data_IF_040390017913
#
_entry.id   IF_040390017913
#
_cell.length_a   1.000
_cell.length_b   1.000
_cell.length_c   1.000
_cell.angle_alpha   90.00
_cell.angle_beta   90.00
_cell.angle_gamma   90.00
#
_symmetry.space_group_name_H-M   'P 1'
#
loop_
_entity.id
_entity.type
_entity.pdbx_description
1 polymer ?
#
# COMPACT_ATOMS: atom_id res chain seq x y z
N UNK A 1 15.83 -25.39 32.11
CA UNK A 1 14.98 -25.62 31.54
C UNK A 1 13.38 -25.29 32.23
N UNK A 2 12.25 -24.54 31.66
CA UNK A 2 11.46 -24.53 30.49
C UNK A 2 10.97 -23.20 29.79
N UNK A 3 11.47 -22.64 28.81
CA UNK A 3 10.91 -21.56 27.73
C UNK A 3 9.67 -22.67 27.31
N UNK A 4 8.62 -22.17 27.88
CA UNK A 4 7.17 -21.94 27.46
C UNK A 4 6.82 -21.34 26.42
N UNK A 5 7.40 -21.74 25.08
CA UNK A 5 6.60 -20.94 23.55
C UNK A 5 5.53 -21.46 23.60
N UNK A 6 4.29 -21.21 23.55
CA UNK A 6 2.70 -21.10 22.87
C UNK A 6 2.84 -20.54 21.66
N UNK A 7 3.17 -21.48 20.96
CA UNK A 7 3.33 -21.54 19.55
C UNK A 7 1.75 -22.35 18.89
N UNK A 8 0.84 -21.90 18.94
CA UNK A 8 -0.52 -22.25 18.95
C UNK A 8 -0.95 -21.23 17.05
N UNK A 9 -0.64 -22.21 15.94
CA UNK A 9 -1.36 -21.30 14.69
C UNK A 9 -2.41 -20.40 15.39
N UNK A 10 -2.39 -18.74 14.88
CA UNK A 10 -3.73 -18.54 14.79
C UNK A 10 -4.87 -18.82 13.99
N UNK A 11 -5.96 -19.00 14.17
CA UNK A 11 -6.67 -19.40 12.78
C UNK A 11 -7.38 -18.17 11.91
N UNK A 12 -7.62 -18.12 11.08
CA UNK A 12 -7.95 -16.93 9.47
C UNK A 12 -9.37 -16.54 11.14
N UNK A 13 -10.08 -16.87 11.45
CA UNK A 13 -11.08 -16.19 12.53
C UNK A 13 -10.45 -15.35 13.09
N UNK A 14 -9.29 -15.52 13.78
CA UNK A 14 -8.94 -14.82 14.98
C UNK A 14 -8.23 -13.82 14.42
N UNK A 15 -7.72 -13.54 13.30
CA UNK A 15 -7.46 -12.73 12.29
C UNK A 15 -8.50 -11.60 11.64
N UNK A 16 -9.67 -11.79 11.39
CA UNK A 16 -10.62 -11.33 11.47
C UNK A 16 -11.20 -10.13 12.50
N UNK A 17 -11.70 -10.33 13.87
CA UNK A 17 -11.83 -9.48 15.01
C UNK A 17 -11.61 -8.35 14.55
N UNK A 18 -12.93 -7.16 14.53
CA UNK A 18 -11.92 -5.68 14.27
C UNK A 18 -11.73 -5.31 16.11
N UNK A 19 -11.01 -4.80 16.07
CA UNK A 19 -10.31 -3.55 17.37
C UNK A 19 -11.79 -2.38 17.77
N UNK A 20 -12.29 -3.03 18.79
CA UNK A 20 -13.84 -2.29 19.35
C UNK A 20 -13.24 -0.78 19.62
N UNK A 21 -13.30 0.05 18.69
CA UNK A 21 -13.70 1.48 19.19
C UNK A 21 -14.38 1.88 18.13
N UNK A 22 -15.68 2.94 18.53
CA UNK A 22 -16.38 3.63 18.15
C UNK A 22 -15.86 4.38 16.96
N UNK A 23 -16.67 5.20 15.99
CA UNK A 23 -16.08 5.73 14.78
C UNK A 23 -16.60 7.53 14.94
N UNK A 24 -15.54 8.42 14.73
CA UNK A 24 -15.84 9.65 14.54
C UNK A 24 -16.00 9.62 12.85
N UNK A 25 -17.41 9.67 12.61
CA UNK A 25 -17.54 10.48 11.45
C UNK A 25 -16.71 9.97 9.97
N UNK A 26 -16.52 8.82 9.29
CA UNK A 26 -15.90 8.61 8.01
C UNK A 26 -15.52 7.02 8.08
N UNK A 27 -16.35 6.21 8.00
CA UNK A 27 -16.10 4.23 7.66
C UNK A 27 -14.85 4.55 6.54
N UNK A 28 -13.77 4.21 6.61
CA UNK A 28 -12.61 3.81 5.76
C UNK A 28 -13.43 3.20 4.51
N UNK A 29 -13.24 3.51 3.09
CA UNK A 29 -13.23 2.70 1.74
C UNK A 29 -12.76 1.27 1.91
N UNK A 30 -12.60 0.65 3.01
CA UNK A 30 -12.03 -0.70 2.52
C UNK A 30 -12.71 -1.71 3.37
N UNK A 31 -14.12 -0.93 4.39
CA UNK A 31 -14.59 -1.55 5.87
C UNK A 31 -15.07 -2.74 5.53
N UNK A 32 -15.89 -3.15 4.39
CA UNK A 32 -16.59 -4.09 3.86
C UNK A 32 -15.92 -4.69 2.73
N UNK A 33 -14.32 -4.43 1.89
CA UNK A 33 -14.47 -5.14 1.29
C UNK A 33 -13.06 -6.41 1.58
N UNK A 34 -13.07 -7.59 0.52
CA UNK A 34 -12.89 -8.53 0.70
C UNK A 34 -11.19 -9.01 1.51
N UNK A 35 -11.19 -9.63 1.81
CA UNK A 35 -9.63 -9.62 2.81
C UNK A 35 -8.22 -9.03 1.91
N UNK A 36 -8.27 -9.24 0.74
CA UNK A 36 -6.91 -8.84 0.43
C UNK A 36 -7.43 -7.44 -0.77
N UNK A 37 -8.61 -7.05 -0.41
CA UNK A 37 -8.51 -5.59 -0.55
C UNK A 37 -8.54 -4.29 0.63
N UNK A 38 -8.63 -4.69 1.98
CA UNK A 38 -8.18 -3.67 2.79
C UNK A 38 -6.70 -3.96 2.52
N UNK A 39 -6.75 -2.18 3.11
CA UNK A 39 -5.10 -1.72 3.01
C UNK A 39 -3.96 -2.09 3.27
N UNK A 40 -3.70 -3.00 4.80
CA UNK A 40 -2.85 -3.58 5.08
C UNK A 40 -2.64 -4.91 4.49
N UNK A 41 -3.39 -5.11 3.66
CA UNK A 41 -3.25 -6.59 2.92
C UNK A 41 -2.73 -6.29 1.28
N UNK A 42 -2.62 -4.83 1.01
CA UNK A 42 -1.76 -4.66 0.03
C UNK A 42 -0.55 -4.41 -0.26
N UNK A 43 -0.07 -3.10 0.85
CA UNK A 43 0.87 -3.02 1.09
C UNK A 43 0.90 -2.23 2.11
N UNK A 44 1.63 -2.17 3.30
CA UNK A 44 1.56 -1.43 4.34
C UNK A 44 2.80 -1.01 5.01
N UNK A 45 2.97 0.45 5.68
CA UNK A 45 4.14 0.58 6.02
C UNK A 45 3.88 1.05 7.39
N UNK A 46 4.63 0.13 8.46
CA UNK A 46 4.66 0.38 9.76
C UNK A 46 6.19 0.08 10.56
N UNK A 47 6.52 0.88 11.39
CA UNK A 47 7.57 1.09 12.25
C UNK A 47 8.82 0.70 11.69
N UNK A 48 9.10 1.30 10.87
CA UNK A 48 10.46 1.08 9.67
C UNK A 48 10.22 -0.38 8.89
N UNK A 49 9.25 -0.75 8.64
CA UNK A 49 9.05 -1.86 7.68
C UNK A 49 7.89 -1.81 6.90
N UNK A 50 7.78 -2.21 5.51
CA UNK A 50 6.71 -2.35 4.77
C UNK A 50 6.42 -3.64 4.29
N UNK A 51 5.39 -4.22 4.99
CA UNK A 51 5.11 -5.38 4.48
C UNK A 51 3.89 -5.52 3.51
N UNK A 52 4.21 -6.79 2.55
CA UNK A 52 3.18 -6.63 1.53
C UNK A 52 2.50 -7.87 1.53
N UNK A 53 1.28 -8.09 1.40
CA UNK A 53 0.92 -9.35 1.53
C UNK A 53 1.32 -10.36 -0.23
N UNK A 54 1.99 -11.81 0.06
CA UNK A 54 2.43 -12.17 -1.51
C UNK A 54 1.32 -12.73 -2.18
N UNK A 55 0.69 -12.16 -3.37
CA UNK A 55 -0.22 -12.43 -3.94
C UNK A 55 0.31 -13.69 -4.84
N UNK A 56 1.38 -14.24 -4.61
CA UNK A 56 2.03 -15.12 -5.64
C UNK A 56 1.58 -16.78 -5.30
N UNK A 57 1.21 -16.58 -3.65
CA UNK A 57 0.65 -17.86 -3.06
C UNK A 57 -0.48 -17.64 -2.28
N UNK A 58 -1.29 -16.47 -2.31
CA UNK A 58 -2.29 -16.28 -2.20
C UNK A 58 -3.37 -17.11 -3.11
N UNK A 59 -4.31 -17.77 -2.53
CA UNK A 59 -5.46 -18.10 -1.90
C UNK A 59 -4.50 -19.02 -0.76
N UNK A 60 -3.86 -19.74 -1.36
CA UNK A 60 -3.62 -21.16 -0.80
C UNK A 60 -2.73 -20.90 0.75
N UNK A 61 -1.52 -19.76 0.58
CA UNK A 61 -0.50 -19.36 1.47
C UNK A 61 -0.82 -17.97 2.16
N UNK A 62 -1.39 -17.69 3.28
CA UNK A 62 -1.13 -16.38 3.75
C UNK A 62 -0.02 -15.81 4.37
N UNK A 63 1.21 -15.07 3.50
CA UNK A 63 2.34 -14.50 3.61
C UNK A 63 2.51 -13.50 3.15
N UNK A 64 3.19 -12.63 4.02
CA UNK A 64 3.79 -11.46 3.67
C UNK A 64 5.33 -11.53 3.34
N UNK A 65 5.58 -10.60 2.22
CA UNK A 65 7.07 -10.33 2.05
C UNK A 65 7.31 -8.94 2.93
N UNK A 66 8.26 -8.52 3.77
CA UNK A 66 8.77 -8.15 4.74
C UNK A 66 9.88 -6.95 4.26
N UNK A 67 9.31 -5.87 3.94
CA UNK A 67 10.59 -5.10 3.14
C UNK A 67 11.60 -4.00 4.12
N UNK A 68 12.54 -4.31 4.82
CA UNK A 68 13.54 -3.10 5.46
C UNK A 68 13.88 -2.04 5.00
N UNK A 69 14.28 -2.08 3.63
CA UNK A 69 14.95 -1.13 2.48
C UNK A 69 13.79 -0.49 1.24
N UNK A 70 14.02 0.36 0.72
CA UNK A 70 13.55 0.74 -0.68
C UNK A 70 13.44 -0.84 -1.45
N UNK A 71 15.44 -0.54 -1.77
CA UNK A 71 15.43 -1.69 -2.67
C UNK A 71 14.81 -3.24 -2.40
N UNK A 72 14.00 -3.40 -1.12
CA UNK A 72 13.36 -4.66 -0.72
C UNK A 72 11.79 -4.40 -1.38
N UNK A 73 11.26 -3.53 -1.28
CA UNK A 73 9.99 -2.83 -1.77
C UNK A 73 10.01 -2.71 -3.46
N UNK A 74 11.25 -2.34 -3.98
CA UNK A 74 11.42 -1.83 -5.55
C UNK A 74 11.55 -3.75 -6.07
N UNK A 75 12.28 -4.53 -5.32
CA UNK A 75 12.36 -6.14 -5.61
C UNK A 75 11.45 -6.50 -5.66
N UNK A 76 10.00 -6.38 -4.35
CA UNK A 76 8.83 -7.10 -4.47
C UNK A 76 7.89 -6.35 -5.43
N UNK A 77 8.15 -5.12 -5.86
CA UNK A 77 7.37 -5.07 -7.02
C UNK A 77 7.84 -5.41 -8.30
N UNK A 78 8.88 -5.70 -8.21
CA UNK A 78 9.45 -6.61 -9.47
C UNK A 78 9.05 -8.04 -9.60
N UNK A 79 9.23 -8.30 -8.83
CA UNK A 79 9.20 -9.72 -8.64
C UNK A 79 7.61 -10.37 -8.29
N UNK A 80 6.51 -9.27 -8.38
CA UNK A 80 5.14 -9.20 -8.16
C UNK A 80 4.25 -9.85 -7.71
N UNK A 81 5.33 -9.72 -6.44
CA UNK A 81 4.74 -9.76 -4.80
C UNK A 81 3.51 -9.56 -4.84
N UNK A 82 3.21 -7.97 -5.39
CA UNK A 82 1.42 -7.86 -5.57
C UNK A 82 1.44 -7.13 -6.81
N UNK A 83 0.24 -7.34 -7.56
CA UNK A 83 0.17 -6.94 -8.78
C UNK A 83 -1.67 -5.96 -8.77
N UNK A 84 -2.17 -5.74 -10.10
CA UNK A 84 -2.83 -4.57 -10.58
C UNK A 84 -2.65 -3.48 -9.89
N UNK A 85 -3.23 -2.73 -8.70
CA UNK A 85 -2.90 -1.22 -8.02
C UNK A 85 -1.86 -1.34 -7.26
N UNK A 86 -1.52 -2.61 -6.69
CA UNK A 86 -0.62 -3.31 -5.35
C UNK A 86 0.26 -2.41 -5.53
N UNK A 87 1.30 -2.48 -6.89
CA UNK A 87 2.81 -1.50 -6.51
C UNK A 87 2.29 -0.32 -6.36
N UNK A 88 1.59 0.15 -6.86
CA UNK A 88 1.53 1.78 -6.52
C UNK A 88 1.35 2.37 -4.88
N UNK A 89 0.60 1.35 -4.20
CA UNK A 89 0.20 1.31 -2.80
C UNK A 89 1.94 0.90 -2.61
N UNK A 90 2.50 -0.01 -3.10
CA UNK A 90 3.61 -0.20 -2.45
C UNK A 90 5.21 0.73 -2.91
N UNK A 91 5.07 1.25 -3.73
CA UNK A 91 5.80 2.90 -4.07
C UNK A 91 5.62 3.82 -3.27
N UNK A 92 4.30 3.88 -2.72
CA UNK A 92 4.25 5.20 -1.50
C UNK A 92 4.36 4.97 -0.89
N UNK A 93 4.40 3.69 0.20
CA UNK A 93 4.82 2.94 1.26
C UNK A 93 6.26 3.17 0.91
N UNK A 94 6.77 2.76 -0.02
CA UNK A 94 8.27 2.80 0.01
C UNK A 94 9.09 4.36 0.50
N UNK A 95 7.95 4.88 -0.25
CA UNK A 95 8.65 6.30 0.12
C UNK A 95 8.45 6.76 1.85
N UNK A 96 7.39 6.45 1.61
CA UNK A 96 7.78 6.62 3.89
C UNK A 96 8.53 5.54 4.70
N UNK A 97 9.11 4.63 4.07
CA UNK A 97 10.31 3.96 4.34
C UNK A 97 11.63 4.79 4.29
N UNK A 98 11.72 5.31 2.81
CA UNK A 98 12.71 6.07 2.82
C UNK A 98 12.72 6.88 3.34
N UNK A 99 11.79 7.94 3.91
CA UNK A 99 11.93 8.98 4.80
C UNK A 99 12.22 8.19 6.13
N UNK A 100 11.88 7.46 6.70
CA UNK A 100 11.95 7.07 8.02
C UNK A 100 13.55 6.74 8.12
N UNK A 101 14.00 6.15 7.48
CA UNK A 101 15.29 5.79 7.37
C UNK A 101 16.67 6.81 7.12
N UNK A 102 15.91 8.17 6.95
CA UNK A 102 16.87 9.08 6.95
C UNK A 102 16.38 10.16 8.02
N UNK A 103 15.14 10.43 8.35
CA UNK A 103 14.56 10.83 9.56
C UNK A 103 15.98 12.00 9.95
N UNK A 104 16.80 11.59 10.73
CA UNK A 104 17.93 12.61 11.17
C UNK A 104 18.79 12.95 10.85
N UNK A 105 18.61 12.86 9.25
CA UNK A 105 19.61 13.70 8.36
C UNK A 105 19.19 15.07 8.13
N UNK A 106 19.87 15.78 7.30
CA UNK A 106 19.56 17.06 6.86
C UNK A 106 18.97 16.55 5.85
N UNK A 107 17.81 18.25 5.30
CA UNK A 107 17.31 18.75 4.26
C UNK A 107 18.36 17.64 3.14
N UNK A 108 19.18 18.36 2.31
CA UNK A 108 19.31 17.86 1.29
C UNK A 108 20.02 16.31 1.30
N UNK A 109 20.40 15.65 2.43
CA UNK A 109 20.26 14.05 2.29
C UNK A 109 19.25 14.14 2.38
N UNK A 110 18.27 14.00 3.26
CA UNK A 110 16.69 13.43 2.86
C UNK A 110 16.57 13.37 1.11
N UNK A 111 16.17 14.84 0.95
CA UNK A 111 16.48 14.39 -0.56
C UNK A 111 16.92 13.67 -1.83
N UNK A 112 18.12 13.61 -1.51
CA UNK A 112 19.13 13.00 -1.96
C UNK A 112 18.22 11.32 -2.24
N UNK A 113 18.50 10.45 -1.04
CA UNK A 113 17.68 9.48 -0.63
C UNK A 113 16.32 9.10 -0.85
N UNK A 114 15.69 10.63 -1.10
CA UNK A 114 14.12 10.16 -1.21
C UNK A 114 13.81 10.40 -3.31
N UNK A 115 14.76 11.01 -3.99
CA UNK A 115 15.28 10.92 -5.22
C UNK A 115 15.31 9.47 -5.49
N UNK A 116 16.52 9.20 -4.88
CA UNK A 116 17.29 7.66 -5.33
C UNK A 116 15.79 6.82 -5.30
N UNK A 117 15.18 6.76 -4.01
CA UNK A 117 13.59 5.76 -3.94
C UNK A 117 12.57 5.80 -4.85
N UNK A 118 12.81 7.46 -4.81
CA UNK A 118 11.61 7.41 -6.17
C UNK A 118 12.05 7.09 -7.52
N UNK A 119 13.08 7.49 -7.87
CA UNK A 119 13.68 6.36 -9.14
C UNK A 119 13.44 4.72 -9.46
N UNK A 120 14.31 3.98 -7.96
CA UNK A 120 14.29 3.12 -8.19
C UNK A 120 12.96 2.31 -7.69
N UNK A 121 11.75 2.41 -7.55
CA UNK A 121 10.60 2.19 -7.02
C UNK A 121 9.54 2.51 -8.15
N UNK A 122 10.00 3.59 -9.05
CA UNK A 122 8.77 3.88 -10.15
C UNK A 122 9.36 2.99 -11.48
N UNK A 123 11.05 2.84 -11.93
CA UNK A 123 11.14 1.54 -13.02
C UNK A 123 11.36 0.50 -12.56
N UNK A 124 10.50 -0.28 -11.02
CA UNK A 124 10.80 -1.52 -11.05
C UNK A 124 9.89 -2.74 -11.95
N UNK A 125 8.87 -2.10 -12.73
CA UNK A 125 8.43 -2.31 -13.91
C UNK A 125 8.10 -1.67 -14.59
N UNK A 126 9.07 -1.79 -16.19
CA UNK A 126 8.49 -0.73 -17.05
C UNK A 126 6.72 -0.38 -17.69
N UNK A 127 6.50 -1.30 -18.03
CA UNK A 127 5.02 -1.27 -17.95
C UNK A 127 4.21 -0.16 -17.12
N UNK A 128 4.43 -0.24 -15.98
CA UNK A 128 3.80 0.42 -14.72
C UNK A 128 4.39 1.68 -14.67
N UNK A 129 5.85 2.08 -15.30
CA UNK A 129 6.72 3.03 -14.80
C UNK A 129 5.57 4.23 -14.91
N UNK A 130 5.17 5.12 -15.63
CA UNK A 130 4.70 6.16 -15.63
C UNK A 130 3.63 6.89 -14.89
N UNK A 131 3.01 5.50 -14.36
CA UNK A 131 1.74 5.52 -13.10
C UNK A 131 2.65 5.46 -11.86
N UNK A 132 3.61 4.76 -11.66
CA UNK A 132 4.58 4.76 -10.42
C UNK A 132 5.42 6.34 -10.14
N UNK A 133 5.97 7.01 -11.47
CA UNK A 133 6.40 7.87 -11.29
C UNK A 133 5.79 8.82 -10.49
N UNK A 134 4.43 9.17 -10.96
CA UNK A 134 3.03 9.86 -10.64
C UNK A 134 3.17 9.75 -9.20
N UNK A 135 3.45 8.43 -8.61
CA UNK A 135 3.13 8.18 -7.31
C UNK A 135 4.15 9.16 -6.27
N UNK A 136 5.70 8.43 -7.13
CA UNK A 136 6.95 9.06 -6.09
C UNK A 136 7.38 10.77 -6.70
N UNK A 137 6.71 10.68 -7.49
CA UNK A 137 7.02 12.39 -8.00
C UNK A 137 6.04 13.47 -6.99
N UNK A 138 4.78 12.75 -6.79
CA UNK A 138 3.89 12.92 -5.55
C UNK A 138 4.58 13.09 -4.42
N UNK A 139 5.06 11.74 -4.06
CA UNK A 139 5.56 11.81 -2.59
C UNK A 139 6.87 13.21 -2.40
N UNK A 140 7.88 12.93 -3.60
CA UNK A 140 8.80 13.84 -3.47
C UNK A 140 8.15 15.55 -3.69
N UNK A 141 7.35 15.56 -3.90
CA UNK A 141 6.82 17.18 -4.05
C UNK A 141 6.05 17.34 -2.17
N UNK A 142 5.72 16.58 -1.89
CA UNK A 142 5.19 16.71 -0.72
C UNK A 142 6.23 16.59 0.29
N UNK A 143 7.24 16.21 0.64
CA UNK A 143 8.36 16.32 1.18
C UNK A 143 9.67 17.43 0.76
N UNK A 144 9.19 17.77 -0.34
CA UNK A 144 9.68 19.84 -0.65
C UNK A 144 9.30 20.50 0.13
N UNK A 145 7.77 20.70 0.26
CA UNK A 145 7.21 21.62 1.07
C UNK A 145 6.68 20.96 2.44
N UNK A 146 7.54 20.28 3.13
CA UNK A 146 7.41 19.74 4.42
C UNK A 146 8.32 20.13 4.82
N UNK A 147 9.47 19.54 4.08
CA UNK A 147 10.96 20.31 4.57
C UNK A 147 11.05 21.88 4.69
N UNK A 148 10.40 22.44 3.56
CA UNK A 148 10.07 23.81 3.37
C UNK A 148 9.42 24.79 4.59
N UNK A 149 8.50 24.08 5.08
CA UNK A 149 8.03 24.21 6.57
C UNK A 149 8.28 24.30 7.29
N UNK A 150 10.02 23.18 7.66
CA UNK A 150 10.53 23.19 8.95
C UNK A 150 10.72 21.29 9.21
N UNK A 151 9.75 20.88 8.59
CA UNK A 151 9.38 19.67 9.29
C UNK A 151 11.19 18.59 9.37
N UNK A 152 11.09 17.80 10.48
CA UNK A 152 12.52 17.24 10.16
C UNK A 152 12.57 15.96 9.93
N UNK A 153 11.48 15.07 10.18
CA UNK A 153 10.51 14.16 9.96
C UNK A 153 9.83 13.98 8.60
N UNK A 154 9.82 13.19 7.42
CA UNK A 154 9.12 13.02 6.82
C UNK A 154 8.09 11.53 6.68
N UNK A 155 8.07 10.95 7.03
CA UNK A 155 7.70 9.47 7.00
C UNK A 155 5.85 9.71 7.49
N UNK A 156 5.32 10.40 8.39
CA UNK A 156 4.08 10.31 8.40
C UNK A 156 3.55 11.53 7.51
N UNK A 157 4.60 12.07 6.92
CA UNK A 157 4.00 13.10 6.03
C UNK A 157 3.84 12.04 4.17
N UNK A 158 4.40 11.44 4.04
CA UNK A 158 4.66 10.58 3.34
C UNK A 158 3.73 9.30 3.39
N UNK A 159 3.81 8.59 4.15
CA UNK A 159 2.63 7.66 4.89
C UNK A 159 0.90 8.12 4.21
N UNK A 160 1.01 9.36 5.04
CA UNK A 160 -0.37 10.34 4.69
C UNK A 160 -0.42 10.01 3.05
N UNK A 161 -0.02 10.69 2.33
CA UNK A 161 0.50 10.76 0.43
C UNK A 161 -0.04 9.56 0.33
N UNK A 162 0.57 8.88 0.45
CA UNK A 162 -0.35 7.08 0.03
C UNK A 162 -1.50 6.95 0.36
N UNK A 163 -1.43 6.83 1.43
CA UNK A 163 -2.57 6.13 2.34
C UNK A 163 -3.82 7.59 1.36
N UNK A 164 -3.89 8.50 1.50
CA UNK A 164 -4.56 9.60 1.10
C UNK A 164 -5.05 8.92 -0.50
N UNK A 165 -4.26 8.84 -1.11
CA UNK A 165 -4.00 8.38 -2.68
C UNK A 165 -4.65 7.11 -3.06
N UNK A 166 -4.78 5.79 -1.75
CA UNK A 166 -5.42 4.74 -1.53
C UNK A 166 -6.94 5.00 -1.60
N UNK A 167 -6.97 5.61 -0.17
CA UNK A 167 -8.23 6.26 -0.03
C UNK A 167 -9.10 6.55 -1.07
N UNK A 168 -8.37 7.91 -1.79
CA UNK A 168 -9.16 8.41 -3.04
C UNK A 168 -9.59 7.48 -4.39
N UNK A 169 -8.74 6.06 -4.14
CA UNK A 169 -8.95 5.21 -5.42
C UNK A 169 -9.98 4.50 -5.27
N UNK A 170 -9.89 4.21 -3.88
CA UNK A 170 -11.13 3.36 -3.58
C UNK A 170 -12.45 3.84 -3.28
N UNK A 171 -12.36 5.20 -2.75
CA UNK A 171 -13.74 5.90 -3.10
C UNK A 171 -14.19 6.34 -4.66
N UNK A 172 -12.94 6.45 -5.41
CA UNK A 172 -13.59 6.66 -6.71
C UNK A 172 -14.19 5.65 -7.57
N UNK A 173 -13.49 3.93 -6.87
CA UNK A 173 -13.62 2.29 -7.53
C UNK A 173 -15.41 2.26 -7.79
N UNK A 174 -16.12 2.59 -5.99
CA UNK A 174 -16.67 2.23 -5.66
C UNK A 174 -17.77 2.99 -6.66
N UNK A 175 -17.76 4.44 -6.50
CA UNK A 175 -18.44 5.35 -7.70
C UNK A 175 -18.78 4.54 -8.92
N UNK A 176 -17.69 4.27 -9.35
CA UNK A 176 -17.33 3.22 -10.67
C UNK A 176 -18.33 2.11 -10.96
N UNK A 177 -17.68 1.50 -9.48
CA UNK A 177 -18.78 -0.16 -9.44
C UNK A 177 -20.45 -0.01 -9.26
N UNK A 178 -20.31 1.16 -8.86
CA UNK A 178 -22.52 1.41 -8.77
C UNK A 178 -22.76 1.93 -10.14
N UNK A 179 -22.06 2.43 -10.60
CA UNK A 179 -22.25 2.81 -12.15
C UNK A 179 -22.62 1.77 -13.21
N UNK A 180 -21.38 0.97 -12.92
CA UNK A 180 -21.07 -0.16 -13.55
C UNK A 180 -22.78 -1.50 -13.54
N UNK A 181 -22.40 -1.29 -12.61
CA UNK A 181 -23.78 -2.11 -11.87
C UNK A 181 -25.16 -1.94 -12.72
N UNK A 182 -25.45 -0.40 -12.47
CA UNK A 182 -26.49 0.31 -12.78
C UNK A 182 -26.89 -0.11 -14.58
N UNK A 183 -25.73 0.03 -15.46
CA UNK A 183 -25.56 -0.29 -16.70
C UNK A 183 -26.08 -2.00 -16.99
N UNK A 184 -26.40 -3.00 -15.72
CA UNK A 184 -26.55 -4.48 -16.01
C UNK A 184 -28.10 -4.59 -16.05
N UNK A 185 -28.60 -5.53 -16.84
CA UNK A 185 -29.37 -5.97 -16.42
C UNK A 185 -29.69 -7.03 -14.72
N UNK A 186 -30.98 -7.03 -14.24
CA UNK A 186 -30.82 -7.86 -13.09
C UNK A 186 -30.14 -9.17 -13.10
N UNK A 187 -30.41 -10.25 -14.48
CA UNK A 187 -29.59 -11.22 -14.37
C UNK A 187 -28.81 -11.42 -15.46
N UNK A 188 -27.82 -10.52 -15.22
CA UNK A 188 -26.15 -10.33 -15.90
C UNK A 188 -25.17 -11.60 -15.71
N UNK A 189 -24.65 -11.98 -17.03
CA UNK A 189 -23.30 -12.73 -16.79
C UNK A 189 -22.22 -11.95 -17.46
N UNK A 190 -21.18 -11.86 -16.56
CA UNK A 190 -20.02 -10.69 -16.65
C UNK A 190 -19.12 -11.24 -17.02
N UNK A 191 -18.13 -11.32 -18.09
CA UNK A 191 -16.86 -11.73 -18.75
C UNK A 191 -15.61 -11.03 -17.71
N UNK A 192 -14.95 -11.30 -17.34
CA UNK A 192 -13.82 -10.43 -17.09
C UNK A 192 -12.56 -11.33 -17.40
N UNK A 193 -11.50 -10.10 -17.38
CA UNK A 193 -9.74 -10.77 -17.78
C UNK A 193 -9.14 -10.19 -16.57
N UNK A 194 -8.20 -11.23 -16.19
CA UNK A 194 -7.00 -10.48 -15.11
C UNK A 194 -7.61 -10.21 -13.84
N UNK A 195 -7.35 -9.81 -12.87
CA UNK A 195 -8.12 -9.04 -11.35
C UNK A 195 -8.39 -7.72 -11.50
N UNK A 196 -9.63 -7.30 -11.41
CA UNK A 196 -10.27 -5.86 -11.25
C UNK A 196 -10.56 -5.55 -10.38
N UNK A 197 -9.97 -5.92 -9.43
CA UNK A 197 -9.42 -5.09 -7.83
C UNK A 197 -10.90 -4.76 -7.51
N UNK A 198 -10.85 -3.22 -6.91
CA UNK A 198 -11.85 -2.54 -6.24
C UNK A 198 -13.02 -2.20 -7.20
N UNK A 199 -13.15 -2.66 -8.52
CA UNK A 199 -14.01 -2.31 -9.28
C UNK A 199 -15.11 -3.75 -9.26
N UNK A 200 -14.46 -5.20 -8.67
CA UNK A 200 -15.35 -6.08 -8.57
C UNK A 200 -15.26 -6.22 -7.44
N UNK A 201 -14.84 -6.47 -6.56
CA UNK A 201 -14.20 -6.73 -5.13
C UNK A 201 -14.42 -5.95 -4.09
#
# INVERSE_FOLDING_TARGET
MTIGRNNRPQTLSDLIKPANTKPTDQTRHDHDLGFLLRYENIAWYECGVVRILDRRVYPTTLRYETCESVEDVARAIKDMVTQSAGPYTAAGMGMALAANAVAEKTKVKQLEALRYAADILSTARPTTEPRMRRVTEGALCAAEKALDAGKSDLTNTLFNVAFNALERRYARMTLVGQYFVSLLPKKAVVMTQCFGETIVG
#
